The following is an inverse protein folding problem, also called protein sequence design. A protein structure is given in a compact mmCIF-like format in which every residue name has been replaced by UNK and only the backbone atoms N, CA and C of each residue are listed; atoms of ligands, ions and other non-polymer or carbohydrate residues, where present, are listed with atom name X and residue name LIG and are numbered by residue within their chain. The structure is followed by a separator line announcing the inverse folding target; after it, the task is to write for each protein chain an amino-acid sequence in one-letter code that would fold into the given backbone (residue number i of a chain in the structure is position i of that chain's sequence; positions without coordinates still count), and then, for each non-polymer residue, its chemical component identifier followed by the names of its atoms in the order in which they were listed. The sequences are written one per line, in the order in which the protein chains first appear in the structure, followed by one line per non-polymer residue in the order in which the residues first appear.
data_IF_336988632434
#
_entry.id   IF_336988632434
#
_cell.length_a   1.000
_cell.length_b   1.000
_cell.length_c   1.000
_cell.angle_alpha   90.00
_cell.angle_beta   90.00
_cell.angle_gamma   90.00
#
_symmetry.space_group_name_H-M   'P 1'
#
loop_
_entity.id
_entity.type
_entity.pdbx_description
1 polymer ?
#
# COMPACT_ATOMS: atom_id res chain seq x y z
N UNK A 1 18.46 -13.96 -21.59
CA UNK A 1 17.96 -12.51 -20.76
C UNK A 1 17.17 -12.56 -22.23
N UNK A 2 15.34 -12.84 -21.84
CA UNK A 2 14.43 -12.25 -22.63
C UNK A 2 13.84 -10.81 -23.62
N UNK A 3 13.29 -11.03 -25.02
CA UNK A 3 13.48 -9.69 -24.88
C UNK A 3 12.61 -8.40 -24.21
N UNK A 4 11.93 -9.28 -23.60
CA UNK A 4 10.84 -8.28 -22.55
C UNK A 4 11.91 -8.01 -21.44
N UNK A 5 12.80 -8.34 -20.58
CA UNK A 5 13.69 -8.13 -19.90
C UNK A 5 14.29 -6.67 -20.16
N UNK A 6 15.14 -6.75 -21.60
CA UNK A 6 15.84 -5.74 -22.21
C UNK A 6 14.42 -4.26 -22.06
N UNK A 7 13.47 -4.80 -22.44
CA UNK A 7 12.37 -3.38 -22.68
C UNK A 7 12.12 -2.87 -21.73
N UNK A 8 12.39 -3.60 -20.50
CA UNK A 8 11.72 -3.03 -18.91
C UNK A 8 13.47 -2.47 -18.23
N UNK A 9 14.65 -2.47 -18.57
CA UNK A 9 15.66 -1.75 -18.18
C UNK A 9 15.77 -0.61 -19.11
N UNK A 10 15.02 -0.47 -19.96
CA UNK A 10 14.97 0.91 -21.14
C UNK A 10 13.90 2.09 -20.99
N UNK A 11 13.26 1.57 -19.91
CA UNK A 11 11.85 2.51 -19.63
C UNK A 11 12.53 3.92 -19.32
N UNK A 12 11.74 4.99 -19.37
CA UNK A 12 12.08 6.30 -18.82
C UNK A 12 11.16 6.46 -17.32
N UNK A 13 11.78 7.18 -16.16
CA UNK A 13 11.39 7.40 -15.30
C UNK A 13 10.04 7.40 -15.30
N UNK A 14 8.85 6.88 -14.50
CA UNK A 14 7.88 7.81 -14.58
C UNK A 14 7.51 8.99 -13.87
N UNK A 15 6.80 9.91 -14.30
CA UNK A 15 7.12 11.29 -13.57
C UNK A 15 5.75 11.42 -12.74
N UNK A 16 6.57 11.92 -11.26
CA UNK A 16 5.86 11.80 -9.81
C UNK A 16 5.06 13.11 -10.30
N UNK A 17 4.29 13.54 -11.02
CA UNK A 17 4.01 15.12 -10.76
C UNK A 17 2.16 14.16 -11.32
N UNK A 18 1.81 13.83 -9.85
CA UNK A 18 0.71 12.85 -10.18
C UNK A 18 -0.71 14.27 -9.64
N UNK A 19 -0.40 15.29 -8.89
CA UNK A 19 -1.01 16.15 -8.94
C UNK A 19 -1.71 17.20 -9.42
N UNK A 20 -0.86 17.13 -10.65
CA UNK A 20 -1.23 18.14 -12.22
C UNK A 20 -1.81 17.20 -12.83
N UNK A 21 -2.04 15.79 -12.68
CA UNK A 21 -1.91 14.69 -13.85
C UNK A 21 -3.81 14.75 -14.64
N UNK A 22 -3.86 14.86 -15.55
CA UNK A 22 -4.87 14.65 -16.63
C UNK A 22 -6.00 14.02 -15.54
N UNK A 23 -5.93 13.05 -14.59
CA UNK A 23 -7.07 12.69 -13.98
C UNK A 23 -7.86 13.38 -13.23
N UNK A 24 -6.66 14.19 -12.44
CA UNK A 24 -7.21 15.07 -11.37
C UNK A 24 -7.82 16.57 -11.89
N UNK A 25 -7.77 16.77 -13.74
CA UNK A 25 -8.15 17.87 -14.23
C UNK A 25 -9.58 17.17 -14.71
N UNK A 26 -9.49 16.32 -15.03
CA UNK A 26 -10.84 15.47 -15.50
C UNK A 26 -11.98 15.65 -14.15
N UNK A 27 -11.17 15.15 -13.09
CA UNK A 27 -12.15 14.83 -11.83
C UNK A 27 -12.33 16.61 -11.27
N UNK A 28 -11.74 17.59 -12.05
CA UNK A 28 -12.47 18.40 -11.08
C UNK A 28 -13.27 19.42 -12.36
N UNK A 29 -13.17 19.08 -13.65
CA UNK A 29 -14.12 19.56 -15.07
C UNK A 29 -15.26 18.36 -14.68
N UNK A 30 -15.45 17.48 -13.59
CA UNK A 30 -16.45 16.49 -13.55
C UNK A 30 -17.77 16.73 -12.26
N UNK A 31 -16.36 17.65 -11.68
CA UNK A 31 -16.65 18.25 -10.14
C UNK A 31 -17.95 19.52 -10.96
N UNK A 32 -17.26 20.68 -11.46
CA UNK A 32 -17.25 21.97 -12.16
C UNK A 32 -18.78 21.57 -12.91
N UNK A 33 -18.94 20.58 -13.76
CA UNK A 33 -20.44 20.40 -14.51
C UNK A 33 -20.98 19.77 -13.70
N UNK A 34 -21.11 19.46 -12.20
CA UNK A 34 -22.31 18.86 -11.38
C UNK A 34 -22.84 17.23 -12.04
N UNK A 35 -21.74 16.36 -12.31
CA UNK A 35 -22.12 15.19 -12.89
C UNK A 35 -21.25 14.45 -12.17
N UNK A 36 -20.15 14.53 -11.08
CA UNK A 36 -20.13 13.69 -10.28
C UNK A 36 -21.16 12.39 -9.12
N UNK A 37 -22.27 13.68 -8.42
CA UNK A 37 -23.34 13.39 -7.83
C UNK A 37 -24.57 12.36 -8.99
N UNK A 38 -24.30 12.72 -10.13
CA UNK A 38 -25.40 11.71 -11.01
C UNK A 38 -24.55 10.45 -11.37
N UNK A 39 -23.18 10.27 -11.43
CA UNK A 39 -22.27 9.17 -11.89
C UNK A 39 -22.51 8.33 -10.68
N UNK A 40 -22.03 9.12 -9.54
CA UNK A 40 -22.39 8.36 -8.07
C UNK A 40 -23.80 7.55 -7.66
N UNK A 41 -24.84 8.34 -8.04
CA UNK A 41 -26.42 7.78 -8.03
C UNK A 41 -26.77 6.78 -8.69
N UNK A 42 -26.02 6.39 -10.70
CA UNK A 42 -25.93 5.96 -11.00
C UNK A 42 -25.48 4.58 -10.92
N UNK A 43 -24.17 4.83 -10.29
CA UNK A 43 -23.32 3.29 -9.85
C UNK A 43 -24.02 3.08 -8.28
N UNK A 44 -24.33 3.83 -7.78
CA UNK A 44 -25.30 3.21 -6.33
C UNK A 44 -26.58 2.45 -6.80
N UNK A 45 -27.11 2.94 -8.10
CA UNK A 45 -28.61 2.01 -8.02
C UNK A 45 -28.28 0.57 -9.06
N UNK A 46 -27.45 0.72 -9.60
CA UNK A 46 -26.54 -0.35 -10.91
C UNK A 46 -25.39 -1.42 -10.03
N UNK A 47 -24.80 -0.70 -9.57
CA UNK A 47 -23.83 -1.48 -9.32
C UNK A 47 -23.11 -1.69 -8.02
N UNK A 48 -23.98 -1.13 -6.73
CA UNK A 48 -23.95 -1.31 -5.20
C UNK A 48 -22.44 -2.21 -5.13
N UNK A 49 -21.45 -1.23 -5.34
CA UNK A 49 -19.93 -1.96 -5.38
C UNK A 49 -19.56 -1.58 -3.98
N UNK A 50 -18.61 -2.50 -3.09
CA UNK A 50 -18.13 -2.21 -2.01
C UNK A 50 -16.77 -1.20 -2.36
N UNK A 51 -16.24 -0.09 -1.99
CA UNK A 51 -15.40 0.77 -2.35
C UNK A 51 -13.64 0.57 -0.85
N UNK A 52 -12.97 -0.05 -1.42
CA UNK A 52 -11.67 -0.51 -0.40
C UNK A 52 -10.78 0.60 -0.69
N UNK A 53 -10.53 1.71 0.33
CA UNK A 53 -9.44 2.43 0.35
C UNK A 53 -7.97 1.57 0.47
N UNK A 54 -6.63 2.35 -0.09
CA UNK A 54 -5.67 1.78 0.36
C UNK A 54 -4.84 2.50 0.53
N UNK A 55 -4.45 2.98 1.75
CA UNK A 55 -3.42 4.07 2.36
C UNK A 55 -2.17 3.45 2.90
N UNK A 56 -1.15 3.89 2.35
CA UNK A 56 0.46 3.60 3.33
C UNK A 56 0.69 4.46 4.38
N UNK A 57 0.87 5.85 4.33
CA UNK A 57 1.68 6.25 5.35
C UNK A 57 0.68 7.57 5.66
N UNK A 58 0.52 7.83 6.43
CA UNK A 58 0.06 9.52 6.95
C UNK A 58 0.93 10.17 7.74
N UNK A 59 1.75 11.18 7.30
CA UNK A 59 2.32 11.94 7.85
C UNK A 59 1.64 13.23 8.13
N UNK A 60 2.40 14.25 9.16
CA UNK A 60 2.31 15.31 9.68
C UNK A 60 2.07 16.31 8.60
N UNK A 61 3.13 16.07 7.62
CA UNK A 61 2.51 17.05 6.33
C UNK A 61 3.03 15.58 4.70
N UNK A 62 2.15 16.39 3.97
CA UNK A 62 1.98 15.47 2.87
C UNK A 62 3.36 16.02 2.29
N UNK A 63 4.50 17.05 2.49
CA UNK A 63 5.69 17.32 2.02
C UNK A 63 6.65 17.79 3.26
N UNK A 64 6.80 16.60 4.08
CA UNK A 64 7.83 16.69 5.40
C UNK A 64 9.05 17.33 4.73
N UNK A 65 9.72 18.49 5.42
CA UNK A 65 11.01 19.28 5.24
C UNK A 65 12.18 17.72 5.53
N UNK A 66 13.02 18.03 4.11
CA UNK A 66 14.06 16.82 4.86
C UNK A 66 13.89 15.73 4.40
N UNK A 67 12.76 15.07 4.02
CA UNK A 67 11.87 13.78 3.86
C UNK A 67 12.79 13.11 2.86
N UNK A 68 13.88 12.17 3.44
CA UNK A 68 14.61 11.24 3.02
C UNK A 68 14.35 9.63 2.49
N UNK A 69 13.02 9.22 2.20
CA UNK A 69 12.39 8.51 2.13
C UNK A 69 11.52 8.60 0.69
N UNK A 70 10.84 7.15 0.22
CA UNK A 70 10.20 7.68 -0.96
C UNK A 70 8.81 8.33 -0.45
N UNK A 71 8.77 9.75 -1.00
CA UNK A 71 7.44 10.11 -0.70
C UNK A 71 6.47 9.35 -1.67
N UNK A 72 6.05 8.82 -2.25
CA UNK A 72 5.45 8.32 -3.54
C UNK A 72 4.36 7.18 -2.52
N UNK A 73 4.79 6.82 -1.02
CA UNK A 73 4.23 6.08 -0.31
C UNK A 73 3.38 6.57 0.83
N UNK A 74 3.23 8.17 0.45
CA UNK A 74 2.66 9.03 1.38
C UNK A 74 1.27 9.06 0.53
N UNK A 75 0.15 8.55 1.59
CA UNK A 75 -1.23 8.73 1.19
C UNK A 75 -1.83 9.82 1.19
N UNK A 76 -1.67 10.65 2.77
CA UNK A 76 -2.21 11.91 2.61
C UNK A 76 -1.39 12.57 3.96
N UNK A 77 -1.35 13.80 3.89
CA UNK A 77 -1.24 14.95 5.43
C UNK A 77 -2.06 14.26 6.70
N UNK A 78 -2.17 14.48 7.80
CA UNK A 78 -3.02 14.65 8.92
C UNK A 78 -4.17 15.39 8.70
N UNK A 79 -3.83 16.13 8.65
CA UNK A 79 -5.55 17.69 7.96
C UNK A 79 -5.81 16.58 6.95
N UNK A 80 -5.32 16.21 6.03
CA UNK A 80 -6.13 16.10 4.42
C UNK A 80 -7.00 14.37 4.89
N UNK A 81 -6.36 13.68 5.77
CA UNK A 81 -6.69 12.34 6.29
C UNK A 81 -7.74 12.68 7.00
N UNK A 82 -7.81 13.54 8.12
CA UNK A 82 -8.75 14.03 9.25
C UNK A 82 -10.33 14.43 8.28
N UNK A 83 -10.18 15.45 6.79
CA UNK A 83 -11.01 15.54 6.21
C UNK A 83 -11.70 14.51 5.55
N UNK A 84 -10.48 13.65 4.65
CA UNK A 84 -11.25 12.34 4.30
C UNK A 84 -12.24 11.69 4.60
N UNK A 85 -12.13 11.27 6.26
CA UNK A 85 -12.39 10.18 6.93
C UNK A 85 -13.86 11.03 7.61
N UNK A 86 -13.98 12.28 7.88
CA UNK A 86 -14.80 13.10 7.98
C UNK A 86 -15.95 12.92 6.91
N UNK A 87 -15.37 13.19 5.48
CA UNK A 87 -16.45 12.55 4.48
C UNK A 87 -17.50 11.40 4.23
N UNK A 88 -15.69 9.95 4.25
CA UNK A 88 -16.45 9.22 4.78
C UNK A 88 -17.92 8.70 5.26
N UNK A 89 -17.89 9.38 6.84
CA UNK A 89 -18.72 8.99 7.43
C UNK A 89 -19.65 10.00 7.72
N UNK A 90 -20.05 10.86 7.13
CA UNK A 90 -21.29 11.73 6.38
C UNK A 90 -21.72 11.27 5.44
N UNK A 91 -20.77 10.37 4.10
CA UNK A 91 -21.67 10.10 2.68
C UNK A 91 -21.46 8.94 2.48
N UNK A 92 -21.27 7.53 3.55
CA UNK A 92 -20.61 6.63 2.89
C UNK A 92 -20.98 5.53 4.17
N UNK A 93 -21.22 4.42 4.20
CA UNK A 93 -21.27 3.67 5.06
C UNK A 93 -19.77 2.88 5.72
N UNK A 94 -18.82 3.47 6.45
CA UNK A 94 -17.32 2.62 6.70
C UNK A 94 -17.74 1.43 7.53
N UNK A 95 -17.74 0.50 7.34
CA UNK A 95 -17.42 -0.90 7.54
C UNK A 95 -16.17 -1.91 7.44
N UNK A 96 -15.69 -2.85 8.36
CA UNK A 96 -14.51 -3.83 8.10
C UNK A 96 -14.92 -4.51 7.27
N UNK A 97 -13.60 -4.97 7.04
CA UNK A 97 -13.68 -6.51 5.99
C UNK A 97 -14.15 -7.53 6.49
N UNK A 98 -14.15 -7.87 7.91
CA UNK A 98 -14.51 -8.58 8.37
C UNK A 98 -16.13 -9.33 9.10
N UNK A 99 -16.58 -7.73 8.76
CA UNK A 99 -18.33 -7.16 8.72
C UNK A 99 -18.55 -7.23 6.95
N UNK A 100 -17.76 -7.18 6.13
CA UNK A 100 -18.09 -7.61 4.70
C UNK A 100 -18.05 -9.16 4.53
N UNK A 101 -16.81 -10.34 5.10
CA UNK A 101 -16.97 -11.25 5.75
C UNK A 101 -18.28 -12.48 5.60
N UNK A 102 -18.49 -11.53 6.73
CA UNK A 102 -19.91 -11.93 7.66
C UNK A 102 -21.25 -12.03 6.60
N UNK A 103 -21.40 -10.77 6.11
CA UNK A 103 -22.38 -9.76 5.09
C UNK A 103 -22.32 -11.27 3.70
N UNK A 104 -21.60 -11.95 3.58
CA UNK A 104 -21.66 -12.60 2.30
C UNK A 104 -21.89 -13.93 2.61
N UNK A 105 -21.08 -14.11 3.67
CA UNK A 105 -21.34 -15.37 4.41
C UNK A 105 -22.29 -15.68 4.90
N UNK A 106 -23.48 -15.22 5.36
CA UNK A 106 -24.74 -14.79 5.93
C UNK A 106 -26.13 -14.83 4.37
N UNK A 107 -25.02 -14.20 3.17
CA UNK A 107 -26.29 -14.20 2.01
C UNK A 107 -26.85 -12.75 2.24
N UNK A 108 -26.41 -11.92 3.04
CA UNK A 108 -26.95 -10.53 3.27
C UNK A 108 -26.35 -9.63 1.95
N UNK A 109 -26.95 -8.44 1.90
CA UNK A 109 -26.77 -7.77 1.10
C UNK A 109 -25.58 -6.33 1.48
N UNK A 110 -24.72 -6.11 1.06
CA UNK A 110 -23.66 -4.92 1.81
C UNK A 110 -24.69 -3.68 1.58
N UNK A 111 -24.56 -2.48 2.61
CA UNK A 111 -25.61 -1.72 2.73
C UNK A 111 -24.60 -1.00 1.33
N UNK A 112 -25.81 0.07 1.15
CA UNK A 112 -25.43 0.87 0.17
C UNK A 112 -24.35 2.07 0.09
N UNK A 113 -23.22 2.32 -0.49
CA UNK A 113 -22.09 2.92 -0.34
C UNK A 113 -21.05 2.28 0.87
N UNK A 114 -21.09 1.32 0.94
CA UNK A 114 -20.14 0.60 1.77
C UNK A 114 -18.22 0.95 1.35
N UNK A 115 -18.15 1.23 2.47
CA UNK A 115 -16.41 2.17 2.05
C UNK A 115 -15.54 1.19 3.37
N UNK A 116 -14.55 0.15 2.95
CA UNK A 116 -13.89 0.12 4.14
C UNK A 116 -12.14 0.97 3.69
N UNK A 117 -11.68 1.09 4.57
CA UNK A 117 -10.24 1.60 5.21
C UNK A 117 -9.42 0.65 5.41
N UNK A 118 -8.02 0.57 4.89
CA UNK A 118 -7.14 -0.11 4.93
C UNK A 118 -5.83 0.61 4.80
N UNK A 119 -4.97 -0.28 5.59
CA UNK A 119 -3.60 0.39 5.28
C UNK A 119 -2.79 -0.76 5.39
N UNK A 120 -1.24 -0.59 4.37
CA UNK A 120 -0.72 -1.13 4.03
C UNK A 120 0.72 -1.10 4.78
N UNK A 121 1.74 -2.02 4.79
CA UNK A 121 2.84 -1.97 5.47
C UNK A 121 3.15 -1.91 6.72
N UNK A 122 2.34 -1.41 7.65
CA UNK A 122 2.47 -1.44 8.93
C UNK A 122 3.55 -0.38 9.25
N UNK A 123 3.24 0.35 9.03
CA UNK A 123 4.36 1.94 9.27
C UNK A 123 4.17 2.62 10.55
N UNK A 124 4.91 2.98 11.64
CA UNK A 124 4.57 3.85 13.00
C UNK A 124 3.72 4.64 12.73
N UNK A 125 3.61 5.46 11.81
CA UNK A 125 2.51 6.64 11.88
C UNK A 125 1.13 6.49 11.58
N UNK A 126 1.00 5.05 11.22
CA UNK A 126 -0.68 4.37 10.96
C UNK A 126 -1.36 4.27 12.15
N UNK A 127 -0.19 3.83 13.57
CA UNK A 127 -0.68 3.99 14.95
C UNK A 127 -0.64 5.36 15.64
N UNK A 128 -0.07 6.34 15.17
CA UNK A 128 0.49 7.22 16.05
C UNK A 128 -0.22 8.23 15.35
N UNK A 129 -0.28 8.40 14.14
CA UNK A 129 -1.34 9.79 13.29
C UNK A 129 -2.58 9.21 12.85
N UNK A 130 -2.87 7.92 12.50
CA UNK A 130 -4.17 7.52 11.35
C UNK A 130 -5.02 7.00 12.52
N UNK A 131 -4.38 6.43 13.57
CA UNK A 131 -5.62 5.53 14.71
C UNK A 131 -6.34 6.78 15.66
N UNK A 132 -5.57 7.75 15.86
CA UNK A 132 -6.52 9.07 17.02
C UNK A 132 -7.27 9.43 15.84
N UNK A 133 -7.33 9.48 14.73
CA UNK A 133 -8.14 10.06 13.66
C UNK A 133 -9.08 9.21 13.03
N UNK A 134 -8.66 8.49 13.29
CA UNK A 134 -9.76 6.67 13.04
C UNK A 134 -11.07 7.03 13.92
N UNK A 135 -10.57 7.10 15.52
CA UNK A 135 -10.99 7.14 16.52
C UNK A 135 -12.16 7.89 16.16
N UNK A 136 -11.81 9.80 16.24
CA UNK A 136 -12.56 10.54 16.32
C UNK A 136 -13.77 10.55 15.78
N UNK A 137 -13.55 10.21 13.65
CA UNK A 137 -14.35 9.90 13.31
C UNK A 137 -15.26 8.68 13.46
N UNK A 138 -14.89 7.55 14.49
CA UNK A 138 -15.74 6.57 14.46
C UNK A 138 -15.51 5.44 13.40
N UNK A 139 -14.26 5.12 12.78
CA UNK A 139 -14.60 4.84 11.30
C UNK A 139 -13.10 3.29 11.40
N UNK A 140 -13.76 2.26 11.61
CA UNK A 140 -13.07 0.79 11.95
C UNK A 140 -12.25 0.92 10.22
N UNK A 141 -10.79 0.57 10.37
CA UNK A 141 -10.10 -0.14 9.15
C UNK A 141 -9.48 -1.22 9.42
N UNK A 142 -8.78 -1.88 8.60
CA UNK A 142 -8.05 -3.07 8.71
C UNK A 142 -6.70 -2.67 8.26
N UNK A 143 -5.38 -2.66 9.20
CA UNK A 143 -4.00 -2.76 9.32
C UNK A 143 -3.76 -4.32 8.78
N UNK A 144 -2.73 -4.11 7.33
CA UNK A 144 -2.00 -5.12 7.01
C UNK A 144 -1.01 -4.90 7.48
N UNK A 145 0.13 -5.81 8.23
CA UNK A 145 1.46 -5.52 8.65
C UNK A 145 2.29 -7.10 8.22
N UNK A 146 3.77 -6.53 8.17
CA UNK A 146 4.19 -7.97 7.31
C UNK A 146 5.00 -7.94 8.72
N UNK A 147 5.39 -9.62 9.60
CA UNK A 147 5.22 -9.26 10.95
C UNK A 147 6.84 -9.80 10.56
N UNK A 148 7.80 -10.13 10.13
CA UNK A 148 9.13 -9.53 10.46
C UNK A 148 9.90 -8.29 10.15
N UNK A 149 9.21 -7.45 9.77
CA UNK A 149 9.59 -5.81 10.04
C UNK A 149 9.09 -5.43 11.18
N UNK A 150 7.67 -5.54 11.80
CA UNK A 150 7.86 -5.94 13.13
C UNK A 150 8.80 -6.49 14.26
N UNK A 151 9.09 -7.43 13.90
CA UNK A 151 9.81 -8.10 15.07
C UNK A 151 11.27 -7.57 15.06
N UNK A 152 11.85 -7.22 13.48
CA UNK A 152 13.15 -6.45 13.69
C UNK A 152 13.09 -5.12 13.93
N UNK A 153 12.12 -4.41 13.81
CA UNK A 153 12.03 -3.40 13.70
C UNK A 153 12.58 -2.39 12.79
N UNK A 154 13.54 -3.22 11.37
CA UNK A 154 14.21 -2.68 10.25
C UNK A 154 12.97 -1.85 9.53
N UNK A 155 13.25 -1.09 8.61
CA UNK A 155 12.99 -0.33 7.66
C UNK A 155 12.75 -1.52 6.65
N UNK A 156 11.79 -1.50 5.50
CA UNK A 156 11.62 -2.19 4.24
C UNK A 156 13.24 -2.21 3.48
N UNK A 157 13.88 -3.09 2.60
CA UNK A 157 14.99 -2.82 1.76
C UNK A 157 14.65 -1.64 0.84
N UNK A 158 13.77 -1.46 0.34
CA UNK A 158 12.94 -0.19 -0.74
C UNK A 158 13.07 0.89 -0.13
N UNK A 159 12.54 1.22 0.95
CA UNK A 159 12.75 2.59 1.84
C UNK A 159 14.09 2.53 2.53
N UNK A 160 15.05 1.33 2.26
CA UNK A 160 16.28 1.92 2.69
C UNK A 160 17.29 2.51 2.12
N UNK A 161 16.99 1.82 0.81
CA UNK A 161 17.68 1.98 -0.75
C UNK A 161 17.63 3.05 -0.75
N UNK A 162 16.12 3.77 -1.19
CA UNK A 162 15.63 4.91 -1.42
C UNK A 162 16.23 6.09 -0.29
N UNK A 163 16.08 5.65 1.13
CA UNK A 163 17.00 6.97 2.00
C UNK A 163 18.54 7.16 1.79
N UNK A 164 18.96 5.46 1.45
CA UNK A 164 20.55 5.52 1.42
C UNK A 164 21.14 6.70 0.05
N UNK A 165 20.06 6.38 -0.81
CA UNK A 165 20.99 7.20 -1.67
C UNK A 165 20.11 8.57 -2.01
N UNK A 166 19.25 8.99 -1.09
CA UNK A 166 19.25 10.72 -0.59
C UNK A 166 19.99 11.39 0.36
N UNK A 167 20.74 10.07 1.30
CA UNK A 167 21.09 11.17 1.87
C UNK A 167 23.10 10.62 2.14
N UNK A 168 23.46 9.53 1.26
CA UNK A 168 24.92 9.24 1.40
C UNK A 168 25.25 10.94 1.22
N UNK A 169 26.98 10.76 1.68
CA UNK A 169 27.99 11.50 1.19
C UNK A 169 28.98 10.64 0.85
N UNK A 170 28.75 9.78 -0.57
CA UNK A 170 29.66 9.64 -1.64
C UNK A 170 29.69 10.37 -3.03
N UNK A 171 30.69 10.20 -3.43
CA UNK A 171 31.13 11.25 -4.97
C UNK A 171 30.50 10.51 -6.34
N UNK A 172 29.83 8.91 -5.91
CA UNK A 172 29.39 8.15 -7.15
C UNK A 172 28.84 7.58 -6.50
N UNK A 173 26.84 7.38 -7.32
CA UNK A 173 26.15 6.15 -6.85
C UNK A 173 26.31 4.99 -7.90
N UNK A 174 27.18 4.13 -7.45
CA UNK A 174 27.37 2.97 -8.08
C UNK A 174 26.95 1.87 -7.88
N UNK A 175 25.36 1.29 -8.32
CA UNK A 175 24.71 0.17 -8.27
C UNK A 175 24.50 -0.77 -9.09
N UNK A 176 25.79 -1.95 -9.62
CA UNK A 176 26.47 -2.49 -11.32
C UNK A 176 24.74 -3.53 -11.29
N UNK A 177 24.16 -3.59 -9.92
CA UNK A 177 23.44 -4.60 -10.35
C UNK A 177 21.54 -3.76 -10.45
N UNK A 178 21.78 -2.88 -10.16
CA UNK A 178 20.90 -1.81 -10.69
C UNK A 178 20.84 -1.01 -12.02
N UNK A 179 22.34 -1.56 -12.44
CA UNK A 179 22.82 -0.42 -13.64
C UNK A 179 22.51 0.91 -13.45
N UNK A 180 23.10 1.02 -12.06
CA UNK A 180 22.99 2.52 -11.52
C UNK A 180 25.12 3.32 -11.82
N UNK A 181 25.17 3.81 -12.62
CA UNK A 181 26.64 4.29 -12.32
C UNK A 181 26.70 5.82 -13.22
N UNK A 182 26.23 6.91 -11.75
CA UNK A 182 26.57 8.29 -12.22
C UNK A 182 26.84 8.80 -11.13
N UNK A 183 27.57 10.25 -11.53
CA UNK A 183 27.85 10.99 -10.25
C UNK A 183 26.44 11.28 -9.24
N UNK A 184 26.92 10.87 -7.60
CA UNK A 184 26.11 11.50 -6.71
C UNK A 184 25.59 12.71 -6.93
N UNK A 185 23.84 13.49 -7.24
CA UNK A 185 23.99 14.36 -7.49
C UNK A 185 24.23 15.18 -5.79
N UNK A 186 24.36 16.59 -5.62
CA UNK A 186 24.06 17.20 -4.70
C UNK A 186 22.40 18.12 -4.27
N UNK A 187 21.43 17.76 -5.25
CA UNK A 187 20.12 18.44 -5.66
C UNK A 187 19.29 16.85 -5.10
N UNK A 188 18.67 16.89 -3.63
CA UNK A 188 17.55 15.93 -3.40
C UNK A 188 16.72 15.59 -4.45
N UNK A 189 16.53 16.45 -5.58
CA UNK A 189 15.36 16.03 -6.27
C UNK A 189 15.80 15.39 -7.39
N UNK A 190 17.12 15.47 -7.67
CA UNK A 190 18.02 14.45 -8.41
C UNK A 190 18.09 13.64 -8.25
N UNK A 191 18.46 13.16 -6.97
CA UNK A 191 18.59 11.68 -5.87
C UNK A 191 17.85 11.06 -5.84
N UNK A 192 16.83 11.60 -5.54
CA UNK A 192 15.03 10.92 -5.84
C UNK A 192 14.79 10.64 -7.08
N UNK A 193 14.62 10.97 -8.06
CA UNK A 193 15.04 10.23 -9.51
C UNK A 193 15.80 9.19 -9.94
N UNK A 194 17.27 9.14 -9.10
CA UNK A 194 18.04 8.32 -8.93
C UNK A 194 17.62 6.86 -8.14
N UNK A 195 16.58 7.29 -7.22
CA UNK A 195 16.04 6.39 -5.94
C UNK A 195 15.05 5.71 -6.35
N UNK A 196 13.59 6.84 -7.42
CA UNK A 196 12.67 5.85 -7.76
C UNK A 196 13.49 5.02 -9.10
N UNK A 197 14.35 5.61 -10.06
CA UNK A 197 15.15 4.18 -10.61
C UNK A 197 15.57 2.94 -10.25
N UNK A 198 15.82 3.26 -9.12
CA UNK A 198 16.77 2.14 -8.17
C UNK A 198 15.66 1.64 -8.00
N UNK A 199 14.81 1.49 -7.32
CA UNK A 199 13.54 1.20 -6.42
C UNK A 199 12.64 0.35 -8.21
N UNK A 200 12.64 0.78 -9.02
CA UNK A 200 11.93 0.12 -10.15
C UNK A 200 12.61 -0.91 -10.37
N UNK A 201 14.20 -1.03 -10.41
CA UNK A 201 15.39 -1.74 -10.49
C UNK A 201 15.10 -2.93 -9.83
N UNK A 202 15.04 -2.64 -8.33
CA UNK A 202 15.02 -3.18 -7.26
C UNK A 202 13.95 -4.37 -7.49
N UNK A 203 12.89 -4.13 -7.81
CA UNK A 203 11.70 -5.22 -7.74
C UNK A 203 11.90 -6.24 -9.31
N UNK A 204 12.94 -6.35 -10.00
CA UNK A 204 13.49 -7.21 -11.24
C UNK A 204 14.07 -8.04 -10.18
N UNK A 205 14.72 -8.19 -9.43
CA UNK A 205 15.57 -8.68 -7.76
C UNK A 205 14.25 -9.58 -7.57
N UNK A 206 15.04 -10.97 -7.02
CA UNK A 206 13.89 -11.24 -5.93
C UNK A 206 14.53 -11.00 -4.49
N UNK A 207 13.59 -11.10 -3.47
CA UNK A 207 13.91 -11.05 -2.28
C UNK A 207 14.99 -11.46 -1.63
N UNK A 208 15.63 -12.23 -1.73
CA UNK A 208 16.69 -12.71 -0.96
C UNK A 208 18.31 -11.41 -1.67
N UNK A 209 17.69 -11.15 -3.04
CA UNK A 209 18.77 -10.80 -3.50
C UNK A 209 18.69 -9.05 -3.12
N UNK A 210 17.38 -8.78 -3.29
CA UNK A 210 16.94 -7.19 -2.76
C UNK A 210 17.36 -7.00 -1.24
N UNK A 211 17.71 -7.49 -0.27
CA UNK A 211 18.23 -7.91 1.02
C UNK A 211 19.27 -7.69 1.02
N UNK A 212 20.53 -8.14 0.64
CA UNK A 212 22.02 -8.69 0.32
C UNK A 212 22.24 -8.17 -1.20
N UNK A 213 21.30 -7.13 -1.45
CA UNK A 213 21.70 -5.42 -2.79
C UNK A 213 22.03 -4.64 -1.29
N UNK A 214 20.92 -4.24 -0.41
CA UNK A 214 20.52 -3.53 0.42
C UNK A 214 21.67 -3.38 1.53
N UNK A 215 22.11 -4.85 2.61
CA UNK A 215 22.83 -4.67 3.43
C UNK A 215 24.16 -4.50 2.99
N UNK A 216 24.61 -4.49 1.29
CA UNK A 216 25.68 -4.47 0.90
C UNK A 216 25.80 -3.23 0.72
N UNK A 217 25.16 -2.52 0.29
CA UNK A 217 25.12 -1.16 0.33
C UNK A 217 25.58 -0.20 1.18
N UNK A 218 24.31 -0.50 2.24
CA UNK A 218 24.65 0.02 3.96
C UNK A 218 26.25 -0.20 4.20
N UNK A 219 27.01 -0.84 4.28
CA UNK A 219 28.73 -1.25 4.49
C UNK A 219 29.08 -0.29 3.42
N UNK A 220 29.17 -0.16 2.35
CA UNK A 220 30.06 0.15 1.30
C UNK A 220 29.68 1.93 1.42
N UNK A 221 28.32 2.13 1.67
CA UNK A 221 28.24 3.69 1.67
C UNK A 221 28.73 4.20 3.49
N UNK A 222 28.62 3.23 4.42
CA UNK A 222 28.43 3.58 6.10
C UNK A 222 27.34 4.52 6.42
N UNK A 223 26.51 3.11 5.74
CA UNK A 223 25.35 4.39 6.46
C UNK A 223 24.33 3.14 6.83
N UNK A 224 24.44 2.33 8.10
CA UNK A 224 23.84 1.40 8.99
C UNK A 224 22.17 1.72 9.20
N UNK A 225 21.61 0.89 9.59
CA UNK A 225 20.30 0.81 10.04
C UNK A 225 20.50 1.28 11.22
N UNK A 226 19.91 2.75 11.77
CA UNK A 226 19.65 3.22 12.95
C UNK A 226 18.37 3.38 13.62
N UNK A 227 18.33 2.91 14.66
CA UNK A 227 16.99 2.99 15.71
C UNK A 227 16.42 4.36 15.45
N UNK A 228 17.07 5.41 15.07
CA UNK A 228 16.70 6.84 14.88
C UNK A 228 16.14 7.35 13.81
N UNK A 229 16.17 6.57 13.03
CA UNK A 229 14.86 6.53 11.69
C UNK A 229 13.58 6.45 11.73
N UNK A 230 13.28 7.23 12.96
CA UNK A 230 11.78 7.14 13.39
C UNK A 230 10.69 7.56 12.29
N UNK A 231 11.21 8.18 11.33
CA UNK A 231 10.36 8.17 10.12
C UNK A 231 9.54 7.40 9.02
N UNK A 232 10.76 6.23 8.89
CA UNK A 232 10.21 4.83 8.51
C UNK A 232 10.07 3.27 9.08
N UNK A 233 10.34 3.70 10.31
CA UNK A 233 9.93 1.94 10.85
C UNK A 233 8.57 1.20 11.22
N UNK A 234 8.62 0.09 10.78
CA UNK A 234 7.22 -0.38 11.18
C UNK A 234 6.77 0.09 12.63
N UNK A 235 5.34 -0.47 12.81
CA UNK A 235 5.07 -0.61 14.51
C UNK A 235 6.01 -1.41 15.12
N UNK A 236 5.81 -1.37 16.48
CA UNK A 236 5.79 -2.24 17.31
C UNK A 236 4.52 -3.21 17.80
N UNK A 237 5.03 -4.45 18.40
CA UNK A 237 3.59 -5.36 18.72
C UNK A 237 3.01 -4.73 19.18
N UNK A 238 3.54 -3.74 20.45
CA UNK A 238 2.72 -3.16 21.34
C UNK A 238 1.68 -2.22 20.47
N UNK A 239 2.09 -1.25 19.32
CA UNK A 239 1.31 -1.00 18.49
C UNK A 239 0.01 -1.68 18.16
N UNK A 240 0.47 -2.31 17.90
CA UNK A 240 -0.02 -3.45 16.73
C UNK A 240 -0.94 -4.15 17.31
N UNK A 241 -1.34 -4.31 18.72
CA UNK A 241 -2.19 -4.75 20.20
C UNK A 241 -3.44 -3.64 20.28
N UNK A 242 -2.13 -2.56 20.29
CA UNK A 242 -3.48 -1.13 20.80
C UNK A 242 -4.51 -0.87 19.76
N UNK A 243 -4.08 -1.05 18.36
CA UNK A 243 -4.88 -0.99 17.31
C UNK A 243 -5.56 -2.13 17.38
N UNK A 244 -5.32 -3.43 17.96
CA UNK A 244 -6.60 -4.37 17.95
C UNK A 244 -7.54 -3.78 19.54
N UNK A 245 -7.10 -3.71 20.02
CA UNK A 245 -7.88 -2.92 21.41
C UNK A 245 -8.57 -1.81 21.00
N UNK A 246 -8.24 -0.96 20.17
CA UNK A 246 -9.07 0.04 19.63
C UNK A 246 -10.23 -0.18 18.60
N UNK A 247 -10.49 -1.74 18.53
CA UNK A 247 -11.47 -2.38 17.43
C UNK A 247 -10.99 -2.00 15.99
N UNK A 248 -10.34 -1.69 15.92
CA UNK A 248 -9.00 -1.76 14.40
C UNK A 248 -8.76 -3.32 14.00
N UNK A 249 -9.44 -4.02 12.67
CA UNK A 249 -8.78 -4.70 12.41
C UNK A 249 -7.28 -5.20 11.89
N UNK A 250 -7.03 -6.46 12.12
CA UNK A 250 -5.13 -6.78 12.18
C UNK A 250 -5.51 -7.85 10.79
N UNK A 251 -4.74 -7.72 9.40
CA UNK A 251 -4.70 -8.77 8.57
C UNK A 251 -2.92 -8.69 8.41
N UNK A 252 -2.63 -9.69 7.45
CA UNK A 252 -1.35 -10.07 6.47
C UNK A 252 -0.90 -9.35 5.93
N UNK A 253 0.15 -8.86 5.76
CA UNK A 253 0.57 -8.85 4.74
C UNK A 253 1.96 -9.42 4.28
N UNK A 254 1.84 -10.74 4.45
CA UNK A 254 3.06 -11.53 4.34
C UNK A 254 4.03 -11.19 5.65
N UNK A 255 4.87 -12.19 5.85
CA UNK A 255 5.99 -12.10 6.52
C UNK A 255 6.93 -11.15 6.52
N UNK A 256 7.76 -11.35 4.99
CA UNK A 256 8.64 -10.47 4.79
C UNK A 256 8.60 -9.43 3.56
N UNK A 257 7.14 -9.24 2.69
CA UNK A 257 6.82 -8.20 1.90
C UNK A 257 6.69 -8.79 0.85
N UNK A 258 7.25 -9.93 0.31
CA UNK A 258 7.55 -10.52 -0.92
C UNK A 258 6.49 -10.68 -1.38
N UNK A 259 6.98 -10.62 -3.17
CA UNK A 259 6.10 -10.79 -4.32
C UNK A 259 5.60 -12.12 -4.49
N UNK A 260 4.13 -12.95 -3.81
CA UNK A 260 3.82 -13.74 -3.82
C UNK A 260 4.16 -15.24 -4.62
N UNK A 261 3.81 -14.40 -6.25
CA UNK A 261 3.38 -15.12 -6.90
C UNK A 261 5.30 -15.58 -7.50
N UNK A 262 5.98 -15.20 -7.32
CA UNK A 262 7.23 -15.33 -7.46
C UNK A 262 8.30 -16.62 -6.66
N UNK A 263 7.77 -16.85 -5.83
CA UNK A 263 7.90 -17.37 -4.51
C UNK A 263 7.57 -19.10 -4.90
N UNK A 264 8.93 -19.61 -4.85
CA UNK A 264 8.94 -21.47 -4.16
C UNK A 264 7.74 -22.32 -3.72
N UNK A 265 7.01 -22.79 -3.95
CA UNK A 265 5.57 -23.43 -3.18
C UNK A 265 6.17 -23.22 -1.45
N UNK A 266 6.95 -23.92 -1.17
CA UNK A 266 7.15 -24.18 0.25
C UNK A 266 7.85 -23.14 1.04
N UNK A 267 8.52 -21.93 0.67
CA UNK A 267 8.00 -20.37 0.56
C UNK A 267 7.09 -19.60 0.40
N UNK A 268 6.09 -20.08 -0.51
CA UNK A 268 4.85 -19.49 -0.59
C UNK A 268 4.12 -19.75 1.18
N UNK A 269 4.09 -21.18 1.37
CA UNK A 269 3.07 -21.59 1.75
C UNK A 269 3.94 -21.12 3.62
N UNK A 270 4.97 -20.51 3.66
CA UNK A 270 5.70 -20.18 4.98
C UNK A 270 5.36 -18.61 5.13
N UNK A 271 5.75 -18.32 4.15
CA UNK A 271 5.29 -16.91 3.99
C UNK A 271 3.76 -16.32 4.45
N UNK A 272 2.81 -17.36 4.52
CA UNK A 272 1.54 -17.10 4.89
C UNK A 272 1.70 -17.66 6.19
N UNK A 273 1.83 -18.98 6.21
CA UNK A 273 1.55 -19.58 7.44
C UNK A 273 1.73 -18.87 8.63
N UNK A 274 3.13 -18.54 8.33
CA UNK A 274 3.92 -17.90 9.71
C UNK A 274 3.55 -16.24 10.06
N UNK A 275 3.09 -15.62 9.29
CA UNK A 275 2.42 -14.66 9.42
C UNK A 275 1.38 -14.17 9.93
N UNK A 276 0.51 -15.66 9.53
CA UNK A 276 -1.05 -15.71 9.96
C UNK A 276 -0.60 -16.04 11.66
N UNK A 277 -0.21 -17.33 11.79
CA UNK A 277 -0.02 -17.87 12.93
C UNK A 277 0.85 -16.82 13.98
N UNK A 278 1.84 -16.02 13.82
CA UNK A 278 2.53 -15.01 14.45
C UNK A 278 1.66 -13.65 14.74
N UNK A 279 0.45 -13.44 13.83
CA UNK A 279 -0.90 -12.24 13.85
C UNK A 279 -1.99 -12.55 14.97
N UNK A 280 -1.75 -14.22 14.90
CA UNK A 280 -2.55 -14.48 16.04
C UNK A 280 -2.65 -14.65 17.24
N UNK A 281 -1.40 -15.22 17.51
CA UNK A 281 -0.51 -14.79 18.75
C UNK A 281 -0.16 -13.87 19.33
N UNK A 282 0.08 -13.06 18.36
CA UNK A 282 -0.18 -11.52 19.19
C UNK A 282 -1.17 -10.79 19.27
N UNK A 283 -2.16 -10.79 18.83
CA UNK A 283 -3.92 -10.42 18.79
C UNK A 283 -4.86 -11.07 19.43
N UNK A 284 -4.20 -12.37 19.64
CA UNK A 284 -5.54 -13.18 20.31
C UNK A 284 -6.90 -13.25 19.81
N UNK A 285 -6.47 -13.20 18.60
CA UNK A 285 -7.91 -13.09 17.73
C UNK A 285 -7.88 -13.45 15.99
N UNK A 286 -8.68 -13.69 15.68
CA UNK A 286 -8.84 -14.20 13.84
C UNK A 286 -8.21 -13.49 12.91
N UNK A 287 -7.20 -13.86 12.59
CA UNK A 287 -6.58 -13.35 11.32
C UNK A 287 -7.16 -13.99 9.98
N UNK A 288 -8.15 -13.41 9.32
CA UNK A 288 -8.58 -13.54 8.20
C UNK A 288 -8.54 -13.20 6.70
N UNK A 289 -7.82 -11.77 7.08
CA UNK A 289 -7.42 -10.74 5.83
C UNK A 289 -5.98 -10.87 5.79
N UNK A 290 -5.93 -11.12 3.95
CA UNK A 290 -4.81 -10.76 3.61
C UNK A 290 -5.04 -9.72 2.41
N UNK A 291 -3.57 -8.79 2.47
CA UNK A 291 -3.16 -8.58 1.48
C UNK A 291 -2.03 -8.42 0.73
N UNK A 292 -2.22 -8.64 -0.71
CA UNK A 292 -1.28 -9.15 -1.44
C UNK A 292 0.16 -8.07 -1.65
N UNK A 293 1.42 -8.39 -1.22
CA UNK A 293 2.44 -7.44 -1.73
C UNK A 293 2.67 -6.78 -2.17
N UNK A 294 2.73 -5.77 -2.86
CA UNK A 294 2.52 -5.17 -4.22
C UNK A 294 1.44 -5.07 -4.93
N UNK A 295 0.54 -6.13 -4.79
CA UNK A 295 -1.01 -6.51 -5.23
C UNK A 295 -1.53 -6.11 -6.71
N UNK A 296 -0.01 -5.64 -7.69
CA UNK A 296 -0.14 -6.08 -9.00
C UNK A 296 -0.91 -7.30 -9.35
N UNK A 297 -1.49 -7.53 -10.76
CA UNK A 297 -1.85 -8.17 -11.45
C UNK A 297 -0.31 -9.69 -11.43
N UNK A 298 0.46 -9.18 -11.80
CA UNK A 298 1.87 -10.62 -11.37
C UNK A 298 2.23 -10.29 -10.16
N UNK A 299 1.73 -9.79 -8.99
CA UNK A 299 2.12 -10.19 -7.73
C UNK A 299 1.39 -11.14 -7.11
N UNK A 300 0.24 -11.65 -7.53
CA UNK A 300 -0.46 -12.82 -7.07
C UNK A 300 -1.12 -13.77 -8.04
N UNK A 301 -1.18 -14.84 -7.97
CA UNK A 301 -2.27 -16.12 -9.36
C UNK A 301 -3.18 -16.70 -8.37
N UNK A 302 -3.82 -17.95 -9.22
CA UNK A 302 -4.42 -18.72 -8.61
C UNK A 302 -3.52 -19.69 -7.04
N UNK A 303 -2.60 -20.04 -7.58
CA UNK A 303 -1.69 -20.36 -6.95
C UNK A 303 -1.63 -19.84 -5.67
N UNK A 304 -1.24 -18.70 -5.20
CA UNK A 304 -1.53 -17.81 -4.15
C UNK A 304 -2.50 -17.57 -3.33
N UNK A 305 -3.79 -17.52 -4.22
CA UNK A 305 -5.09 -17.36 -3.77
C UNK A 305 -5.37 -18.74 -2.90
N UNK A 306 -4.93 -20.29 -3.51
CA UNK A 306 -5.24 -21.74 -3.03
C UNK A 306 -4.61 -21.78 -1.28
N UNK A 307 -3.37 -21.61 -1.86
CA UNK A 307 -2.53 -21.37 -0.69
C UNK A 307 -2.75 -20.71 0.89
N UNK A 308 -3.36 -19.52 0.33
CA UNK A 308 -3.74 -18.76 1.45
C UNK A 308 -5.41 -18.82 1.50
N UNK A 309 -6.15 -19.42 1.12
CA UNK A 309 -7.33 -20.32 1.59
C UNK A 309 -6.78 -21.81 2.25
N UNK A 310 -6.08 -22.34 2.24
CA UNK A 310 -5.37 -23.66 2.79
C UNK A 310 -5.20 -22.93 4.16
N UNK A 311 -4.37 -22.05 4.16
CA UNK A 311 -3.64 -21.64 5.12
C UNK A 311 -4.58 -20.70 6.42
N UNK A 312 -5.92 -20.36 5.75
CA UNK A 312 -7.04 -20.10 6.48
C UNK A 312 -7.55 -18.47 6.25
N UNK A 313 -7.03 -18.07 5.26
CA UNK A 313 -7.31 -16.58 4.94
C UNK A 313 -8.74 -16.83 3.99
N UNK A 314 -9.82 -16.07 4.71
CA UNK A 314 -11.06 -15.63 4.32
C UNK A 314 -11.11 -14.94 3.08
N UNK A 315 -10.32 -13.69 3.14
CA UNK A 315 -10.68 -12.37 2.23
C UNK A 315 -9.21 -11.96 1.87
N UNK A 316 -8.85 -11.29 0.35
CA UNK A 316 -7.81 -11.19 0.02
C UNK A 316 -7.82 -9.71 -0.50
N UNK A 317 -7.03 -9.02 -0.07
CA UNK A 317 -7.03 -7.56 -1.20
C UNK A 317 -6.17 -7.49 -2.08
N UNK A 318 -6.19 -6.97 -3.72
CA UNK A 318 -5.42 -6.44 -3.92
C UNK A 318 -5.04 -5.52 -4.25
N UNK A 319 -4.08 -4.76 -4.90
CA UNK A 319 -3.65 -3.15 -5.24
C UNK A 319 -4.42 -3.09 -6.72
N UNK A 320 -5.00 -3.84 -7.28
CA UNK A 320 -6.09 -3.37 -8.73
C UNK A 320 -6.77 -2.55 -8.73
N UNK A 321 -7.09 -1.37 -9.30
CA UNK A 321 -8.27 -0.48 -9.25
C UNK A 321 -9.41 -1.43 -9.32
N UNK A 322 -10.40 -0.68 -8.59
CA UNK A 322 -11.90 -0.87 -8.90
C UNK A 322 -12.47 -0.93 -7.48
N UNK A 323 -13.98 -1.30 -8.33
CA UNK A 323 -15.29 -1.37 -6.92
C UNK A 323 -15.45 -2.90 -7.16
N UNK A 324 -15.55 -3.75 -6.35
CA UNK A 324 -16.13 -5.12 -6.68
C UNK A 324 -17.39 -5.41 -5.99
N UNK A 325 -18.05 -6.21 -6.20
CA UNK A 325 -19.28 -6.91 -5.69
C UNK A 325 -18.76 -8.25 -4.98
N UNK A 326 -18.49 -7.85 -3.22
CA UNK A 326 -17.89 -9.39 -2.60
C UNK A 326 -19.21 -10.65 -3.25
N UNK A 327 -18.84 -11.43 -3.32
CA UNK A 327 -19.54 -12.48 -3.48
C UNK A 327 -18.69 -14.01 -3.36
N UNK A 328 -18.97 -14.69 -2.75
CA UNK A 328 -18.02 -16.27 -2.41
C UNK A 328 -16.80 -16.52 -3.47
N UNK A 329 -17.07 -16.29 -4.30
CA UNK A 329 -16.45 -16.13 -5.59
C UNK A 329 -15.22 -15.48 -5.81
N UNK A 330 -15.17 -14.35 -5.15
CA UNK A 330 -13.95 -13.58 -5.47
C UNK A 330 -13.60 -12.34 -4.36
N UNK A 331 -14.31 -13.27 -2.95
CA UNK A 331 -13.72 -12.59 -1.50
C UNK A 331 -11.98 -12.67 -1.62
N UNK A 332 -11.06 -13.23 -2.20
CA UNK A 332 -9.91 -13.55 -2.58
C UNK A 332 -9.12 -12.59 -3.14
N UNK A 333 -9.68 -11.87 -3.85
CA UNK A 333 -9.03 -11.11 -5.14
C UNK A 333 -9.60 -10.10 -5.31
N UNK A 334 -10.14 -9.20 -4.18
CA UNK A 334 -10.85 -7.88 -4.22
C UNK A 334 -9.84 -6.83 -4.18
N UNK A 335 -10.61 -5.70 -4.98
CA UNK A 335 -10.02 -4.62 -6.01
C UNK A 335 -10.67 -3.28 -4.99
N UNK A 336 -8.72 -2.22 -5.15
CA UNK A 336 -8.49 -1.09 -4.08
C UNK A 336 -8.66 0.12 -4.63
N UNK A 337 -9.11 0.99 -4.09
CA UNK A 337 -8.64 2.19 -4.72
C UNK A 337 -7.61 2.90 -3.82
N UNK A 338 -5.94 3.00 -4.53
CA UNK A 338 -5.27 3.37 -3.68
C UNK A 338 -5.42 5.34 -3.65
N UNK A 339 -5.01 5.53 -2.66
CA UNK A 339 -5.15 6.95 -1.99
C UNK A 339 -3.40 7.47 -2.03
N UNK A 340 -3.57 8.73 -2.91
CA UNK A 340 -2.28 9.61 -3.58
C UNK A 340 -2.50 10.97 -2.59
N UNK A 341 -1.20 10.94 -2.19
CA UNK A 341 -0.66 12.00 -1.32
C UNK A 341 -1.06 13.62 -1.83
N UNK A 342 -1.24 13.87 -2.91
CA UNK A 342 -1.52 14.76 -3.93
C UNK A 342 -3.25 15.15 -3.83
N UNK A 343 -3.90 14.23 -4.08
CA UNK A 343 -5.61 14.21 -4.02
C UNK A 343 -6.22 15.57 -2.88
N UNK A 344 -6.60 16.59 -3.84
CA UNK A 344 -7.10 17.46 -3.35
C UNK A 344 -8.98 16.72 -2.78
N UNK A 345 -9.88 16.96 -2.23
CA UNK A 345 -10.74 16.76 -1.85
C UNK A 345 -11.47 16.47 -3.43
N UNK A 346 -11.93 17.03 -4.12
CA UNK A 346 -12.79 16.94 -5.33
C UNK A 346 -12.23 16.04 -6.02
N UNK A 347 -10.60 15.69 -6.21
CA UNK A 347 -10.44 14.40 -6.94
C UNK A 347 -10.61 13.27 -5.93
N UNK A 348 -10.39 13.42 -4.79
CA UNK A 348 -11.01 12.36 -3.66
C UNK A 348 -12.29 11.81 -3.88
N UNK A 349 -13.45 12.81 -3.68
CA UNK A 349 -14.84 12.45 -4.58
C UNK A 349 -14.87 11.94 -5.76
N UNK A 350 -14.03 12.16 -6.61
CA UNK A 350 -14.15 11.69 -7.69
C UNK A 350 -13.59 10.31 -7.98
N UNK A 351 -12.58 9.64 -7.31
CA UNK A 351 -12.12 8.06 -7.31
C UNK A 351 -13.09 7.32 -6.33
N UNK A 352 -14.09 8.24 -5.55
CA UNK A 352 -15.15 7.58 -5.07
C UNK A 352 -16.45 7.30 -6.04
N UNK A 353 -16.53 8.22 -6.77
CA UNK A 353 -17.31 7.77 -7.51
C UNK A 353 -16.81 7.13 -8.55
N UNK A 354 -15.97 6.73 -9.23
CA UNK A 354 -15.51 6.40 -9.97
C UNK A 354 -14.50 5.65 -10.17
N UNK A 355 -13.36 4.91 -9.67
CA UNK A 355 -12.14 5.13 -9.17
C UNK A 355 -11.74 4.23 -10.82
N UNK A 356 -12.21 3.63 -11.66
CA UNK A 356 -11.65 3.26 -12.78
C UNK A 356 -10.97 4.08 -13.86
N UNK A 357 -12.24 5.47 -13.58
CA UNK A 357 -11.31 6.74 -14.32
C UNK A 357 -10.59 7.35 -14.00
N UNK A 358 -10.87 7.99 -12.38
CA UNK A 358 -9.83 9.23 -11.87
C UNK A 358 -9.09 8.14 -10.41
N UNK A 359 -8.76 6.93 -10.89
CA UNK A 359 -7.43 6.54 -9.59
C UNK A 359 -6.50 6.43 -10.68
N UNK A 360 -5.79 6.84 -10.70
CA UNK A 360 -4.06 5.61 -11.01
C UNK A 360 -4.27 4.55 -11.03
N UNK A 361 -4.20 3.10 -12.07
CA UNK A 361 -3.64 2.07 -11.83
C UNK A 361 -2.12 1.93 -11.43
N UNK A 362 -1.66 1.12 -10.39
CA UNK A 362 -0.68 0.52 -10.36
C UNK A 362 0.53 0.35 -11.01
N UNK A 363 1.58 0.96 -11.74
CA UNK A 363 2.32 0.45 -13.32
C UNK A 363 2.74 -0.61 -13.08
N UNK A 364 2.02 -1.58 -12.36
CA UNK A 364 2.73 -3.06 -12.32
C UNK A 364 1.54 -4.23 -13.39
N UNK A 365 1.04 -3.51 -14.20
CA UNK A 365 0.65 -4.19 -15.46
C UNK A 365 1.66 -4.64 -16.08
N UNK A 366 1.86 -6.07 -16.29
CA UNK A 366 2.17 -7.07 -16.94
C UNK A 366 1.96 -6.75 -18.98
N UNK A 367 3.23 -6.35 -19.04
CA UNK A 367 2.88 -6.34 -20.71
C UNK A 367 2.78 -7.29 -20.90
#
# INVERSE_FOLDING_TARGET
MSQVAQSYWDTKTPSHDIGQGRRARLARIAHALGVLPAIQRVRDARCGGLRILAYHRILESAEPSGFAFDPGLISASASAFDVQMGLLKRHYQPTSLAQVLAMVEEGRPLPARSVVVTFDDGYEDNHRIALPILQKHGVPATFFVSTAHIDTGKPYAYDWLFHMICTAQVAECSIPELRIDEPMPGSIMERRRIATLALYRLKLLDAQQQEQLVDRICVMWDIPYRDHDAVCRPMTWNQVRDLHRAGMEIGSHGANHRMLAKLPEALLLRELSDSREILQEQVGGDINAISYPVGGFDAYDSRVIRTAIECGYRIGCSYVVGVDRPASGNLMSLRRIPIERDMDMIWFEAILAAPEVFAYQSNHRAG
#
